data_IF_692560117525
#
_entry.id   IF_692560117525
#
_cell.length_a   1.000
_cell.length_b   1.000
_cell.length_c   1.000
_cell.angle_alpha   90.00
_cell.angle_beta   90.00
_cell.angle_gamma   90.00
#
_symmetry.space_group_name_H-M   'P 1'
#
loop_
_entity.id
_entity.type
_entity.pdbx_description
1 polymer ?
#
# COMPACT_ATOMS: atom_id res chain seq x y z
N UNK A 1 11.87 12.90 -0.70
CA UNK A 1 9.88 13.15 -1.07
C UNK A 1 9.75 11.91 -0.30
N UNK A 2 8.14 11.51 0.04
CA UNK A 2 7.13 10.26 0.83
C UNK A 2 6.44 10.07 -0.17
N UNK A 3 6.47 8.68 -0.01
CA UNK A 3 5.34 7.73 -0.65
C UNK A 3 3.76 7.89 0.43
N UNK A 4 2.77 8.37 -0.33
CA UNK A 4 1.65 8.04 0.15
C UNK A 4 0.35 7.10 -0.76
N UNK A 5 -0.65 6.97 0.86
CA UNK A 5 -1.59 6.38 -0.33
C UNK A 5 -2.87 6.54 -0.37
N UNK A 6 -3.92 7.06 -0.93
CA UNK A 6 -5.06 6.99 -1.08
C UNK A 6 -6.10 6.07 -1.62
N UNK A 7 -7.57 6.33 -1.10
CA UNK A 7 -8.76 5.83 -1.32
C UNK A 7 -9.28 6.42 -2.85
N UNK A 8 -9.33 5.48 -3.87
CA UNK A 8 -10.00 6.55 -5.13
C UNK A 8 -11.31 5.80 -4.84
N UNK A 9 -12.67 6.60 -5.55
CA UNK A 9 -13.57 6.03 -6.38
C UNK A 9 -13.72 6.46 -7.33
N UNK A 10 -14.71 5.49 -8.20
CA UNK A 10 -15.14 5.98 -9.72
C UNK A 10 -16.62 6.56 -9.67
N UNK A 11 -16.37 7.65 -10.37
CA UNK A 11 -17.61 8.54 -10.50
C UNK A 11 -18.50 7.56 -11.97
N UNK A 12 -19.71 8.39 -11.61
CA UNK A 12 -20.68 7.40 -12.50
C UNK A 12 -20.70 7.33 -13.62
N UNK A 13 -19.50 8.07 -14.69
CA UNK A 13 -18.97 8.51 -15.98
C UNK A 13 -17.71 7.52 -16.15
N UNK A 14 -17.29 6.54 -15.12
CA UNK A 14 -16.08 6.29 -14.81
C UNK A 14 -14.80 6.91 -14.71
N UNK A 15 -14.73 8.41 -14.50
CA UNK A 15 -13.51 9.04 -14.21
C UNK A 15 -13.25 8.66 -12.31
N UNK A 16 -12.31 8.79 -12.10
CA UNK A 16 -11.52 8.43 -10.94
C UNK A 16 -11.64 9.83 -9.76
N UNK A 17 -11.63 9.92 -8.62
CA UNK A 17 -11.79 10.96 -7.68
C UNK A 17 -10.50 10.40 -6.19
N UNK A 18 -9.82 10.69 -5.96
CA UNK A 18 -9.11 11.02 -4.71
C UNK A 18 -10.23 11.02 -3.77
N UNK A 19 -10.57 10.48 -2.31
CA UNK A 19 -11.17 10.77 -0.88
C UNK A 19 -10.21 11.45 -0.12
N UNK A 20 -10.98 12.79 0.50
CA UNK A 20 -10.12 13.62 1.45
C UNK A 20 -9.65 12.23 2.55
N UNK A 21 -8.42 12.37 3.00
CA UNK A 21 -7.58 11.66 4.14
C UNK A 21 -7.88 11.72 5.15
N UNK A 22 -7.91 10.57 5.92
CA UNK A 22 -8.30 11.06 7.28
C UNK A 22 -7.41 11.79 8.12
N UNK A 23 -8.38 12.08 8.99
CA UNK A 23 -7.55 13.93 9.63
C UNK A 23 -6.25 13.15 10.47
N UNK A 24 -6.19 12.10 11.39
CA UNK A 24 -5.57 11.46 11.54
C UNK A 24 -3.61 11.69 11.04
N UNK A 25 -3.63 11.69 9.45
CA UNK A 25 -2.28 11.61 9.05
C UNK A 25 -1.77 10.56 8.43
N UNK A 26 -2.67 9.61 8.38
CA UNK A 26 -2.72 8.06 7.83
C UNK A 26 -2.57 7.47 6.62
N UNK A 27 -1.99 8.79 5.67
CA UNK A 27 -1.65 8.32 4.40
C UNK A 27 -0.28 7.87 4.14
N UNK A 28 1.23 7.91 4.90
CA UNK A 28 2.11 7.72 4.44
C UNK A 28 2.39 6.25 4.24
N UNK A 29 2.49 6.06 3.29
CA UNK A 29 3.39 4.25 2.53
C UNK A 29 4.75 4.49 2.98
N UNK A 30 5.42 5.50 3.05
CA UNK A 30 6.91 5.31 3.21
C UNK A 30 7.76 6.84 3.38
N UNK A 31 8.85 6.41 2.53
CA UNK A 31 9.88 7.42 2.07
C UNK A 31 9.72 7.12 0.98
N UNK A 32 10.55 8.12 -0.14
CA UNK A 32 10.56 7.63 -1.03
C UNK A 32 11.41 6.46 -1.95
N UNK A 33 12.38 6.34 -1.00
CA UNK A 33 13.31 5.14 -0.83
C UNK A 33 12.84 3.65 -0.46
N UNK A 34 11.28 3.33 0.49
CA UNK A 34 10.79 2.53 0.34
C UNK A 34 10.15 1.92 -0.57
N UNK A 35 9.95 2.84 -1.82
CA UNK A 35 9.52 2.45 -2.91
C UNK A 35 10.22 1.39 -3.27
N UNK A 36 11.91 0.94 -3.37
CA UNK A 36 12.56 0.38 -4.06
C UNK A 36 13.00 -0.80 -3.12
N UNK A 37 13.57 -0.09 -1.76
CA UNK A 37 14.11 -1.00 -0.62
C UNK A 37 13.36 -2.08 0.43
N UNK A 38 11.91 -1.70 0.43
CA UNK A 38 11.18 -2.18 1.03
C UNK A 38 9.56 -2.88 0.38
N UNK A 39 8.93 -1.95 -0.59
CA UNK A 39 7.96 -2.49 -1.01
C UNK A 39 7.82 -3.31 -2.42
N UNK A 40 8.82 -2.80 -3.25
CA UNK A 40 9.52 -3.27 -4.56
C UNK A 40 10.61 -3.90 -4.39
N UNK A 41 10.99 -4.82 -2.89
CA UNK A 41 12.05 -5.49 -2.80
C UNK A 41 11.78 -7.04 -3.24
N UNK A 42 13.29 -7.47 -3.66
CA UNK A 42 13.07 -8.80 -3.67
C UNK A 42 12.79 -9.87 -2.89
N UNK A 43 12.82 -9.31 -1.23
CA UNK A 43 12.15 -9.62 -0.37
C UNK A 43 11.08 -10.09 0.04
N UNK A 44 9.98 -8.81 -0.84
CA UNK A 44 8.22 -9.04 -0.97
C UNK A 44 7.97 -9.96 -1.72
N UNK A 45 8.50 -9.92 -3.18
CA UNK A 45 8.58 -10.88 -4.17
C UNK A 45 8.44 -12.15 -3.67
N UNK A 46 9.40 -12.97 -2.97
CA UNK A 46 9.55 -13.92 -2.65
C UNK A 46 8.74 -14.15 -1.66
N UNK A 47 8.16 -13.28 -0.73
CA UNK A 47 7.00 -13.63 0.48
C UNK A 47 5.76 -14.35 -0.93
N UNK A 48 5.76 -13.35 -1.83
CA UNK A 48 4.88 -14.13 -3.09
C UNK A 48 3.82 -12.49 -2.70
N UNK A 49 4.56 -11.33 -2.85
CA UNK A 49 3.92 -10.08 -3.12
C UNK A 49 3.50 -9.95 -4.39
N UNK A 50 2.33 -9.29 -4.81
CA UNK A 50 2.24 -9.13 -6.37
C UNK A 50 1.86 -7.52 -6.83
N UNK A 51 1.22 -6.74 -5.42
CA UNK A 51 0.73 -5.30 -5.93
C UNK A 51 2.26 -4.63 -5.13
N UNK A 52 2.18 -4.71 -3.85
CA UNK A 52 3.19 -3.68 -3.33
C UNK A 52 4.53 -3.91 -4.33
N UNK A 53 4.97 -4.80 -4.81
CA UNK A 53 6.54 -5.30 -5.69
C UNK A 53 6.28 -4.03 -6.96
N UNK A 54 5.44 -3.79 -7.77
CA UNK A 54 4.73 -2.78 -8.64
C UNK A 54 5.69 -1.35 -8.37
N UNK A 55 6.04 -1.22 -7.23
CA UNK A 55 6.47 0.63 -6.56
C UNK A 55 7.32 0.84 -7.04
N UNK A 56 8.49 -0.73 -7.09
CA UNK A 56 9.84 -0.29 -7.63
C UNK A 56 10.02 0.56 -9.44
N UNK A 57 8.75 0.38 -10.04
CA UNK A 57 8.70 1.10 -11.45
C UNK A 57 7.85 2.04 -11.69
N UNK A 58 6.69 1.76 -10.96
CA UNK A 58 5.80 3.25 -10.72
C UNK A 58 4.83 3.17 -9.94
N UNK A 59 4.25 4.34 -10.40
CA UNK A 59 2.87 4.45 -8.97
C UNK A 59 1.85 3.38 -9.13
N UNK A 60 1.41 3.06 -8.16
CA UNK A 60 0.57 1.87 -8.57
C UNK A 60 -1.48 1.81 -7.89
N UNK A 61 -1.82 1.56 -9.07
CA UNK A 61 -3.79 1.27 -8.75
C UNK A 61 -3.43 -0.43 -8.79
N UNK A 62 -4.74 -0.28 -7.08
CA UNK A 62 -5.47 -1.24 -6.99
C UNK A 62 -6.70 -1.31 -7.71
N UNK A 63 -7.31 -1.85 -8.37
CA UNK A 63 -8.28 -1.60 -8.84
C UNK A 63 -9.93 -2.38 -7.64
N UNK A 64 -11.23 -1.61 -7.63
CA UNK A 64 -12.12 -2.23 -6.85
C UNK A 64 -12.20 -3.47 -6.64
N UNK A 65 -11.91 -4.29 -7.87
CA UNK A 65 -12.29 -6.06 -7.92
C UNK A 65 -10.60 -6.68 -6.90
N UNK A 66 -9.95 -5.53 -7.22
CA UNK A 66 -8.80 -6.29 -6.61
C UNK A 66 -8.52 -5.93 -5.26
N UNK A 67 -8.89 -5.33 -4.88
CA UNK A 67 -8.90 -4.83 -2.92
C UNK A 67 -8.86 -5.81 -1.97
N UNK A 68 -9.79 -7.08 -2.55
CA UNK A 68 -9.71 -8.44 -1.50
C UNK A 68 -8.78 -9.23 -1.81
N UNK A 69 -7.68 -9.29 -2.85
CA UNK A 69 -6.53 -9.44 -3.10
C UNK A 69 -5.27 -8.63 -2.52
N UNK A 70 -5.60 -7.41 -2.44
CA UNK A 70 -4.51 -6.66 -1.95
C UNK A 70 -4.74 -6.69 -0.76
N UNK A 71 -5.90 -7.05 0.17
CA UNK A 71 -5.99 -6.96 1.68
C UNK A 71 -5.18 -8.12 2.11
N UNK A 72 -5.08 -9.53 1.67
CA UNK A 72 -4.80 -10.74 1.59
C UNK A 72 -3.23 -10.39 1.49
N UNK A 73 -2.43 -9.56 0.49
CA UNK A 73 -1.03 -9.81 0.56
C UNK A 73 -0.72 -8.54 1.75
N UNK A 74 -1.51 -7.61 2.22
CA UNK A 74 -0.91 -6.42 2.92
C UNK A 74 -1.15 -7.65 4.78
N UNK A 75 -1.90 -8.40 4.96
CA UNK A 75 -2.01 -9.46 5.83
C UNK A 75 -0.71 -10.33 5.99
N UNK A 76 -0.43 -10.82 4.13
CA UNK A 76 1.01 -11.62 4.39
C UNK A 76 2.11 -10.94 4.66
N UNK A 77 2.40 -9.98 4.07
CA UNK A 77 3.92 -8.86 4.25
C UNK A 77 3.86 -8.62 5.91
N UNK A 78 2.56 -8.32 6.87
CA UNK A 78 2.60 -8.06 8.25
C UNK A 78 2.54 -9.03 8.77
N UNK A 79 2.50 -10.27 8.56
CA UNK A 79 2.94 -11.56 8.99
C UNK A 79 4.71 -11.67 9.02
N UNK A 80 5.46 -11.27 8.14
CA UNK A 80 6.67 -11.09 7.47
C UNK A 80 7.85 -9.44 8.21
N UNK A 81 6.88 -8.63 8.63
CA UNK A 81 7.32 -7.59 8.92
C UNK A 81 8.74 -7.44 9.28
N UNK A 82 9.07 -8.05 10.26
CA UNK A 82 10.23 -8.18 10.54
C UNK A 82 11.12 -8.43 9.80
N UNK A 83 11.38 -9.72 8.83
CA UNK A 83 11.92 -9.78 7.55
C UNK A 83 12.49 -8.86 7.00
N UNK A 84 11.11 -8.35 6.31
CA UNK A 84 11.10 -7.24 5.44
C UNK A 84 11.95 -6.19 5.96
N UNK A 85 11.58 -5.67 6.97
CA UNK A 85 12.77 -4.51 8.21
C UNK A 85 14.01 -4.88 8.25
N UNK A 86 14.30 -6.27 8.47
CA UNK A 86 15.62 -6.57 8.23
C UNK A 86 16.67 -5.92 6.46
N UNK A 87 15.69 -6.73 5.77
CA UNK A 87 16.13 -6.58 4.37
C UNK A 87 16.47 -5.20 4.15
N UNK A 88 15.02 -4.30 3.92
CA UNK A 88 15.65 -3.04 3.66
C UNK A 88 16.48 -2.06 4.57
N UNK A 89 16.65 -2.12 5.92
CA UNK A 89 17.10 -1.54 6.55
C UNK A 89 16.17 -0.47 7.73
N UNK A 90 15.17 -1.20 7.61
CA UNK A 90 14.10 -0.18 8.61
C UNK A 90 13.71 -1.20 10.13
N UNK A 91 13.08 -0.25 10.67
CA UNK A 91 12.49 -1.14 11.74
C UNK A 91 11.35 -1.50 11.40
N UNK A 92 10.89 -3.25 12.32
CA UNK A 92 9.66 -4.02 12.19
C UNK A 92 8.72 -2.44 12.13
N UNK A 93 8.47 -1.85 13.48
CA UNK A 93 7.58 -0.79 14.14
C UNK A 93 7.52 0.02 12.83
N UNK A 94 8.51 0.42 11.81
CA UNK A 94 8.23 1.32 10.57
C UNK A 94 7.57 0.52 9.86
N UNK A 95 7.73 -0.91 9.32
CA UNK A 95 7.04 -1.73 8.13
C UNK A 95 5.56 -1.90 8.56
N UNK A 96 5.49 -2.38 9.73
CA UNK A 96 4.19 -2.30 10.25
C UNK A 96 3.41 -0.87 10.05
N UNK A 97 3.55 0.04 10.61
CA UNK A 97 3.21 1.55 10.77
C UNK A 97 2.85 1.98 9.16
N UNK A 98 3.35 1.60 8.32
CA UNK A 98 3.47 1.94 6.90
C UNK A 98 2.65 1.38 6.04
N UNK A 99 2.63 -0.05 6.53
CA UNK A 99 1.63 -1.42 6.04
C UNK A 99 0.09 -1.13 6.46
N UNK A 100 -0.03 -0.72 7.73
CA UNK A 100 -1.41 -0.10 8.37
C UNK A 100 -1.64 0.89 7.90
N UNK A 101 -1.25 1.75 7.66
CA UNK A 101 -1.89 2.93 6.67
C UNK A 101 -2.34 2.73 5.22
N UNK A 102 -1.51 1.73 4.66
CA UNK A 102 -1.84 1.25 3.31
C UNK A 102 -3.44 0.19 3.65
N UNK A 103 -3.08 -0.44 4.54
CA UNK A 103 -4.16 -1.35 5.00
C UNK A 103 -5.39 -0.23 5.30
N UNK A 104 -5.80 0.49 6.01
CA UNK A 104 -6.70 1.54 6.23
C UNK A 104 -7.34 1.88 5.19
N UNK A 105 -6.42 2.34 3.88
CA UNK A 105 -7.11 3.07 2.64
C UNK A 105 -7.60 1.62 2.13
N UNK A 106 -6.83 0.67 1.81
CA UNK A 106 -7.53 -0.76 1.45
C UNK A 106 -8.85 -1.13 2.04
N UNK A 107 -9.15 -0.99 3.29
CA UNK A 107 -10.26 -1.50 4.26
C UNK A 107 -11.38 -0.20 3.55
N UNK A 108 -10.90 1.14 3.73
CA UNK A 108 -11.33 2.32 3.15
C UNK A 108 -12.22 1.96 1.67
N UNK A 109 -11.54 1.84 1.08
CA UNK A 109 -11.83 1.58 -0.47
C UNK A 109 -12.58 0.41 -0.53
N UNK A 110 -12.67 -0.81 -0.17
CA UNK A 110 -13.45 -1.81 0.01
C UNK A 110 -14.84 -1.40 0.58
N UNK A 111 -15.01 -0.91 1.28
CA UNK A 111 -16.28 -0.31 2.26
C UNK A 111 -16.95 0.95 1.17
N UNK A 112 -16.07 1.53 0.47
CA UNK A 112 -16.76 2.42 -0.60
C UNK A 112 -17.20 1.94 -1.92
N UNK A 113 -16.55 0.69 -2.46
CA UNK A 113 -16.49 0.00 -3.84
C UNK A 113 -15.67 0.58 -4.48
N UNK A 114 -14.33 1.49 -3.71
CA UNK A 114 -13.77 1.96 -4.60
C UNK A 114 -11.80 1.08 -4.92
N UNK A 115 -10.73 1.67 -4.94
CA UNK A 115 -9.58 1.66 -5.05
C UNK A 115 -8.68 2.13 -4.25
N UNK A 116 -7.41 1.97 -4.50
CA UNK A 116 -6.41 2.54 -3.73
C UNK A 116 -5.30 3.05 -4.72
N UNK A 117 -4.68 4.30 -4.50
CA UNK A 117 -3.13 4.35 -5.27
C UNK A 117 -2.58 4.66 -4.33
N UNK A 118 -0.88 4.40 -4.49
CA UNK A 118 0.27 4.12 -4.04
C UNK A 118 0.98 4.93 -4.88
N UNK A 119 1.77 6.21 -4.53
CA UNK A 119 2.39 7.18 -4.89
C UNK A 119 3.62 7.67 -4.50
#
# INVERSE_FOLDING_TARGET
MTLLVHTFVYDGKGDWQLLDDPDDGGDMAGFESSRTKLWGSECARALGARFLPRLAGDDMFVEPEEVEHFLAECELLRGNAAALGAHSGYGEDYVVARLGSIERAALRARAVGGGVLVW
#
